data_IF_896546916789
#
_entry.id   IF_896546916789
#
_cell.length_a   1.000
_cell.length_b   1.000
_cell.length_c   1.000
_cell.angle_alpha   90.00
_cell.angle_beta   90.00
_cell.angle_gamma   90.00
#
_symmetry.space_group_name_H-M   'P 1'
#
loop_
_entity.id
_entity.type
_entity.pdbx_description
1 polymer ?
#
# COMPACT_ATOMS: atom_id res chain seq x y z
N UNK A 1 -35.21 3.31 -41.85
CA UNK A 1 -34.73 2.59 -41.14
C UNK A 1 -35.75 2.36 -39.96
N UNK A 2 -36.16 1.32 -39.79
CA UNK A 2 -37.26 1.48 -39.09
C UNK A 2 -37.06 1.61 -37.10
N UNK A 3 -37.60 2.38 -36.43
CA UNK A 3 -37.50 3.09 -35.26
C UNK A 3 -37.14 1.83 -34.33
N UNK A 4 -38.09 0.36 -34.40
CA UNK A 4 -37.15 -0.69 -33.82
C UNK A 4 -35.71 -0.75 -33.89
N UNK A 5 -35.48 -1.04 -34.82
CA UNK A 5 -33.53 -0.97 -35.01
C UNK A 5 -32.91 0.12 -33.99
N UNK A 6 -33.12 1.20 -34.07
CA UNK A 6 -32.36 2.45 -33.21
C UNK A 6 -32.56 2.05 -31.66
N UNK A 7 -34.08 1.78 -31.36
CA UNK A 7 -33.78 1.50 -29.96
C UNK A 7 -33.08 -0.06 -29.25
N UNK A 8 -32.91 -0.78 -30.18
CA UNK A 8 -32.25 -2.17 -30.02
C UNK A 8 -30.67 -2.28 -30.14
N UNK A 9 -30.23 -1.14 -31.12
CA UNK A 9 -28.71 -1.01 -30.96
C UNK A 9 -28.83 0.18 -29.68
N UNK A 10 -29.75 1.20 -29.28
CA UNK A 10 -28.63 1.86 -28.28
C UNK A 10 -28.86 1.09 -27.04
N UNK A 11 -30.06 -0.11 -26.82
CA UNK A 11 -29.85 -0.55 -25.26
C UNK A 11 -28.70 -1.65 -25.85
N UNK A 12 -27.94 -2.09 -26.87
CA UNK A 12 -26.57 -3.03 -26.65
C UNK A 12 -25.16 -1.86 -26.81
N UNK A 13 -25.40 -0.69 -26.93
CA UNK A 13 -24.65 0.03 -26.42
C UNK A 13 -24.36 0.55 -25.35
N UNK A 14 -25.63 0.54 -24.65
CA UNK A 14 -26.02 0.91 -23.16
C UNK A 14 -25.39 -0.50 -22.57
N UNK A 15 -25.43 -1.79 -22.61
CA UNK A 15 -24.94 -2.60 -21.79
C UNK A 15 -23.25 -3.21 -21.75
N UNK A 16 -22.66 -2.18 -23.01
CA UNK A 16 -21.28 -2.23 -23.24
C UNK A 16 -20.61 -1.02 -21.86
N UNK A 17 -21.37 -0.06 -21.22
CA UNK A 17 -20.92 -0.25 -19.45
C UNK A 17 -20.99 -0.96 -18.88
N UNK A 18 -21.05 -2.21 -18.51
CA UNK A 18 -20.22 -2.94 -17.25
C UNK A 18 -19.54 -1.98 -16.45
N UNK A 19 -20.17 -2.18 -15.71
CA UNK A 19 -19.41 -1.24 -14.90
C UNK A 19 -17.96 -2.16 -14.28
N UNK A 20 -16.55 -1.89 -14.87
CA UNK A 20 -15.49 -2.53 -14.21
C UNK A 20 -15.67 -2.70 -12.84
N UNK A 21 -15.71 -3.73 -12.52
CA UNK A 21 -15.49 -3.69 -11.02
C UNK A 21 -14.00 -2.93 -10.56
N UNK A 22 -14.24 -1.63 -10.23
CA UNK A 22 -12.99 -1.47 -9.95
C UNK A 22 -12.63 -1.97 -8.60
N UNK A 23 -11.86 -2.95 -8.28
CA UNK A 23 -11.48 -3.70 -7.41
C UNK A 23 -9.79 -2.54 -7.25
N UNK A 24 -10.16 -1.67 -5.53
CA UNK A 24 -9.23 -0.91 -5.66
C UNK A 24 -7.27 -1.39 -5.66
N UNK A 25 -7.06 -0.44 -6.50
CA UNK A 25 -5.43 -1.28 -7.29
C UNK A 25 -4.67 -1.58 -5.64
N UNK A 26 -4.64 -2.37 -5.63
CA UNK A 26 -3.47 -2.96 -4.45
C UNK A 26 -2.08 -2.01 -4.79
N UNK A 27 -2.17 -1.31 -3.84
CA UNK A 27 -1.15 -0.25 -4.36
C UNK A 27 0.05 -0.97 -3.84
N UNK A 28 0.89 -1.94 -4.86
CA UNK A 28 2.10 -2.71 -4.69
C UNK A 28 3.28 -1.82 -4.73
N UNK A 29 3.35 -0.61 -5.40
CA UNK A 29 4.29 0.31 -5.74
C UNK A 29 3.75 1.37 -5.09
N UNK A 30 4.50 2.75 -4.86
CA UNK A 30 4.13 4.04 -4.58
C UNK A 30 4.54 5.17 -5.12
N UNK A 31 4.08 5.83 -5.70
CA UNK A 31 4.43 7.07 -6.48
C UNK A 31 4.20 8.77 -6.03
N UNK A 32 4.08 8.54 -4.43
CA UNK A 32 4.22 9.59 -4.00
C UNK A 32 5.70 9.95 -3.08
N UNK A 33 6.10 9.08 -3.21
CA UNK A 33 7.81 9.09 -2.52
C UNK A 33 8.54 8.70 -3.64
N UNK A 34 10.08 9.08 -4.42
CA UNK A 34 10.86 8.32 -5.24
C UNK A 34 11.21 7.45 -4.79
N UNK A 35 10.93 6.37 -5.73
CA UNK A 35 11.78 5.29 -5.83
C UNK A 35 12.92 4.56 -5.02
N UNK A 36 12.49 3.57 -4.38
CA UNK A 36 13.74 3.07 -3.56
C UNK A 36 14.24 3.77 -2.19
N UNK A 37 13.15 5.07 -2.08
CA UNK A 37 13.18 6.01 -0.87
C UNK A 37 13.03 4.77 0.66
N UNK A 38 13.41 4.79 1.56
CA UNK A 38 12.46 4.51 3.02
C UNK A 38 11.60 5.34 3.43
N UNK A 39 10.44 4.98 3.96
CA UNK A 39 9.02 5.20 4.50
C UNK A 39 8.63 4.22 5.53
N UNK A 40 7.71 5.31 6.41
CA UNK A 40 7.25 4.31 7.67
C UNK A 40 6.10 4.15 7.03
N UNK A 41 5.35 3.05 7.83
CA UNK A 41 3.76 2.15 7.53
C UNK A 41 3.73 1.73 9.00
N UNK A 42 2.17 1.09 8.82
CA UNK A 42 1.56 0.83 10.22
C UNK A 42 1.27 -0.84 9.43
N UNK A 43 1.25 -1.82 9.87
CA UNK A 43 0.64 -3.02 9.20
C UNK A 43 -0.97 -2.94 9.45
N UNK A 44 -1.41 -3.32 9.00
CA UNK A 44 -3.12 -3.71 9.77
C UNK A 44 -3.89 -4.57 8.83
N UNK A 45 -3.32 -5.07 8.14
CA UNK A 45 -3.56 -6.56 7.58
C UNK A 45 -2.42 -7.72 7.40
N UNK A 46 -2.33 -8.87 7.92
CA UNK A 46 -1.23 -9.85 7.53
C UNK A 46 -2.10 -10.67 6.51
N UNK A 47 -1.52 -11.14 5.42
CA UNK A 47 -2.11 -12.14 4.25
C UNK A 47 -1.85 -13.89 4.67
N UNK A 48 -2.78 -14.83 4.36
CA UNK A 48 -2.20 -15.80 4.19
C UNK A 48 -1.73 -16.33 2.85
N UNK A 49 -0.99 -17.48 2.49
CA UNK A 49 -0.70 -17.54 1.32
C UNK A 49 -1.69 -18.34 0.63
N UNK A 50 -2.80 -18.69 0.86
CA UNK A 50 -4.08 -19.03 0.28
C UNK A 50 -4.98 -18.06 -0.50
N UNK A 51 -4.91 -16.69 0.48
CA UNK A 51 -5.72 -15.64 -0.61
C UNK A 51 -4.75 -14.80 -0.73
N UNK A 52 -3.47 -14.99 -1.23
CA UNK A 52 -2.65 -14.08 -2.02
C UNK A 52 -3.08 -15.10 -3.42
N UNK A 53 -2.94 -16.11 -3.18
CA UNK A 53 -2.96 -17.50 -4.71
C UNK A 53 -4.94 -17.28 -5.17
N UNK A 54 -5.95 -16.61 -4.36
CA UNK A 54 -6.89 -16.83 -4.71
C UNK A 54 -7.01 -15.44 -5.66
N UNK A 55 -6.07 -14.30 -5.33
CA UNK A 55 -6.24 -12.90 -5.96
C UNK A 55 -5.12 -13.25 -7.62
N UNK A 56 -5.57 -13.61 -8.83
CA UNK A 56 -4.34 -14.56 -8.93
C UNK A 56 -3.65 -13.31 -10.48
N UNK A 57 -3.93 -12.20 -10.28
CA UNK A 57 -3.54 -10.72 -10.78
C UNK A 57 -2.45 -10.21 -9.76
N UNK A 58 -2.54 -10.01 -8.34
CA UNK A 58 -1.64 -9.70 -7.45
C UNK A 58 -0.36 -10.85 -7.62
N UNK A 59 -0.73 -12.17 -7.41
CA UNK A 59 0.17 -13.41 -7.58
C UNK A 59 1.34 -13.33 -8.71
N UNK A 60 0.74 -13.05 -9.58
CA UNK A 60 1.71 -12.81 -11.04
C UNK A 60 2.53 -11.30 -11.32
N UNK A 61 1.65 -10.41 -10.66
CA UNK A 61 2.11 -9.07 -10.12
C UNK A 61 3.24 -9.34 -9.16
N UNK A 62 3.31 -10.18 -8.13
CA UNK A 62 4.30 -10.28 -6.92
C UNK A 62 5.46 -11.20 -7.88
N UNK A 63 5.27 -12.21 -8.29
CA UNK A 63 6.29 -13.05 -8.94
C UNK A 63 6.93 -12.38 -10.32
N UNK A 64 6.38 -11.70 -11.01
CA UNK A 64 7.07 -11.00 -12.45
C UNK A 64 7.89 -9.39 -10.89
N UNK A 65 7.75 -8.97 -10.11
CA UNK A 65 8.47 -8.34 -9.75
C UNK A 65 9.63 -8.71 -8.93
N UNK A 66 9.74 -10.34 -8.95
CA UNK A 66 11.43 -11.06 -8.80
C UNK A 66 11.16 -11.62 -7.61
N UNK A 67 10.02 -11.88 -6.73
CA UNK A 67 9.76 -12.84 -5.46
C UNK A 67 9.52 -14.46 -5.88
N UNK A 68 10.22 -15.25 -5.49
CA UNK A 68 9.95 -16.45 -5.71
C UNK A 68 9.08 -16.96 -4.92
N UNK A 69 7.40 -17.98 -6.06
CA UNK A 69 6.76 -18.58 -4.90
C UNK A 69 6.79 -19.45 -3.88
N UNK A 70 7.97 -19.86 -3.90
CA UNK A 70 8.64 -20.25 -2.41
C UNK A 70 8.56 -19.74 -1.65
N UNK A 71 8.62 -18.07 -1.72
CA UNK A 71 8.88 -17.03 -0.73
C UNK A 71 7.36 -16.80 -0.64
N UNK A 72 6.21 -16.86 -1.08
CA UNK A 72 5.02 -16.59 -0.39
C UNK A 72 4.14 -17.65 0.48
N UNK A 73 4.65 -17.45 1.69
CA UNK A 73 4.37 -18.44 2.71
C UNK A 73 2.82 -17.30 3.77
N UNK A 74 2.38 -17.60 4.72
CA UNK A 74 1.51 -16.84 5.36
C UNK A 74 2.60 -15.59 6.29
N UNK A 75 2.10 -14.62 6.01
CA UNK A 75 2.56 -13.38 6.53
C UNK A 75 3.53 -12.71 5.78
N UNK A 76 4.05 -13.46 4.25
CA UNK A 76 4.65 -12.79 3.48
C UNK A 76 4.17 -11.89 2.41
N UNK A 77 2.94 -11.59 2.46
CA UNK A 77 2.52 -10.29 2.11
C UNK A 77 1.60 -9.47 3.70
N UNK A 78 1.65 -8.12 3.36
CA UNK A 78 1.05 -7.22 4.55
C UNK A 78 0.15 -6.42 3.86
N UNK A 79 -0.92 -5.94 4.38
CA UNK A 79 -1.56 -4.79 4.22
C UNK A 79 -0.77 -3.82 4.96
N UNK A 80 -0.84 -2.14 4.62
CA UNK A 80 -0.13 -1.43 5.81
C UNK A 80 -0.90 0.12 5.10
N UNK A 81 -1.14 0.68 6.32
CA UNK A 81 -1.32 2.25 5.97
C UNK A 81 -0.04 3.14 6.15
N UNK A 82 -0.64 4.13 5.18
CA UNK A 82 0.61 5.22 5.42
C UNK A 82 0.13 6.56 5.41
N UNK A 83 -1.04 6.56 5.60
CA UNK A 83 -1.77 7.86 6.26
C UNK A 83 -2.92 7.43 6.97
N UNK A 84 -3.37 8.11 8.21
CA UNK A 84 -4.68 7.97 8.80
C UNK A 84 -5.83 8.83 9.00
N UNK A 85 -6.86 8.12 9.23
CA UNK A 85 -7.66 8.77 10.41
C UNK A 85 -8.72 9.77 9.86
N UNK A 86 -8.74 9.86 8.64
CA UNK A 86 -10.16 10.85 8.04
C UNK A 86 -10.71 10.46 6.64
N UNK A 87 -11.63 10.23 6.64
CA UNK A 87 -12.59 10.14 5.25
C UNK A 87 -14.12 10.47 5.43
N UNK A 88 -15.32 10.65 4.49
CA UNK A 88 -16.84 10.71 4.64
C UNK A 88 -17.35 9.63 5.31
N UNK A 89 -16.65 8.09 5.00
CA UNK A 89 -16.80 6.83 5.39
C UNK A 89 -15.25 5.89 5.70
N UNK A 90 -15.20 4.71 6.04
CA UNK A 90 -14.31 4.03 6.14
C UNK A 90 -13.37 3.47 4.53
N UNK A 91 -14.41 3.78 3.56
CA UNK A 91 -13.96 3.02 2.48
C UNK A 91 -13.88 4.19 1.89
N UNK A 92 -13.62 5.50 1.99
CA UNK A 92 -13.32 6.66 1.04
C UNK A 92 -12.13 7.09 2.33
N UNK A 93 -11.86 6.68 3.67
CA UNK A 93 -10.59 7.01 4.50
C UNK A 93 -9.55 7.30 3.59
N UNK A 94 -8.52 8.35 3.96
CA UNK A 94 -7.50 7.68 3.68
C UNK A 94 -6.79 6.79 4.48
N UNK A 95 -6.59 6.22 5.11
CA UNK A 95 -6.52 4.74 5.66
C UNK A 95 -6.59 3.68 5.07
N UNK A 96 -8.05 3.35 3.95
CA UNK A 96 -8.32 2.63 3.15
C UNK A 96 -8.02 2.68 1.67
N UNK A 97 -7.87 4.33 1.52
CA UNK A 97 -7.82 4.30 0.10
C UNK A 97 -5.93 4.51 -0.21
N UNK A 98 -5.25 4.77 0.56
CA UNK A 98 -3.80 4.79 0.39
C UNK A 98 -3.24 3.41 0.80
N UNK A 99 -3.58 2.67 1.48
CA UNK A 99 -3.44 1.46 1.90
C UNK A 99 -1.68 0.85 0.89
N UNK A 100 -0.91 0.45 1.12
CA UNK A 100 0.03 -0.24 0.30
C UNK A 100 0.29 -1.64 0.65
N UNK A 101 0.33 -2.51 -0.38
CA UNK A 101 0.61 -4.20 -0.16
C UNK A 101 1.84 -3.83 -0.06
N UNK A 102 2.43 -4.84 1.10
CA UNK A 102 4.21 -4.93 1.21
C UNK A 102 4.40 -6.31 1.24
N UNK A 103 5.39 -6.38 0.57
CA UNK A 103 6.25 -7.72 0.79
C UNK A 103 6.96 -7.55 1.74
N UNK A 104 6.61 -9.04 3.27
CA UNK A 104 7.67 -9.45 3.81
C UNK A 104 8.41 -10.46 3.38
N UNK A 105 9.84 -9.78 3.56
CA UNK A 105 10.87 -11.25 3.31
C UNK A 105 11.06 -12.04 4.16
N UNK A 106 11.32 -13.53 3.96
CA UNK A 106 11.52 -14.42 4.84
C UNK A 106 12.67 -14.08 6.23
N UNK A 107 12.23 -14.74 7.07
CA UNK A 107 12.61 -14.36 8.65
C UNK A 107 12.72 -13.02 9.35
N UNK A 108 11.83 -12.29 8.50
CA UNK A 108 10.91 -11.07 9.39
C UNK A 108 9.53 -11.53 9.29
N UNK A 109 9.22 -11.36 10.58
CA UNK A 109 7.89 -11.12 11.42
C UNK A 109 6.98 -9.80 11.60
N UNK A 110 5.96 -9.89 11.34
CA UNK A 110 4.97 -8.65 11.03
C UNK A 110 4.07 -9.27 11.67
N UNK A 111 3.59 -8.34 12.61
CA UNK A 111 2.01 -8.29 12.84
C UNK A 111 0.88 -6.89 12.66
N UNK A 112 -0.06 -6.97 12.83
CA UNK A 112 -1.30 -6.51 12.53
C UNK A 112 -0.86 -5.15 14.03
N UNK A 113 -0.84 -3.65 13.55
CA UNK A 113 -0.24 -2.86 14.40
C UNK A 113 1.11 -2.21 14.27
N UNK A 114 2.13 -3.23 13.67
CA UNK A 114 3.29 -3.05 13.88
C UNK A 114 3.35 -1.60 13.23
N UNK A 115 4.25 -0.81 13.25
CA UNK A 115 5.00 0.16 12.66
C UNK A 115 6.21 -0.62 11.78
N UNK A 116 6.55 -0.29 10.57
CA UNK A 116 7.69 -0.91 9.81
C UNK A 116 8.29 -0.13 8.82
N UNK A 117 9.33 -0.05 8.66
CA UNK A 117 10.52 0.50 7.48
C UNK A 117 9.94 -0.23 6.06
N UNK A 118 9.54 0.54 5.07
CA UNK A 118 9.08 -0.13 3.90
C UNK A 118 10.12 0.87 2.74
N UNK A 119 11.05 -0.18 1.78
CA UNK A 119 11.42 0.56 1.15
C UNK A 119 10.34 0.34 -0.15
N UNK A 120 10.52 1.81 -0.46
CA UNK A 120 9.12 2.69 -2.40
C UNK A 120 9.64 1.34 -3.13
N UNK A 121 8.44 0.54 -3.81
CA UNK A 121 8.49 0.50 -4.57
C UNK A 121 8.59 1.08 -5.77
N UNK A 122 8.59 0.73 -7.67
CA UNK A 122 8.13 1.30 -8.87
C UNK A 122 7.77 0.97 -9.92
N UNK A 123 6.60 1.05 -10.54
CA UNK A 123 5.78 0.42 -11.26
C UNK A 123 7.08 -0.27 -12.32
N UNK A 124 6.92 -0.99 -13.19
CA UNK A 124 7.00 -1.36 -14.15
C UNK A 124 7.58 -0.47 -15.43
N UNK A 125 8.80 -0.75 -16.15
CA UNK A 125 9.33 0.83 -17.14
C UNK A 125 10.20 -0.24 -18.29
N UNK A 126 9.91 -0.09 -19.22
CA UNK A 126 11.14 0.12 -20.45
C UNK A 126 11.37 -1.79 -20.16
N UNK A 127 11.12 -2.61 -19.85
CA UNK A 127 11.00 -4.47 -19.86
C UNK A 127 11.37 -4.61 -18.39
N UNK A 128 11.67 -3.70 -17.42
CA UNK A 128 12.11 -4.05 -16.24
C UNK A 128 10.38 -4.16 -15.48
N UNK A 129 10.23 -5.34 -15.01
CA UNK A 129 8.78 -5.62 -14.15
C UNK A 129 8.71 -5.13 -12.88
N UNK A 130 9.20 -4.01 -12.33
CA UNK A 130 9.06 -2.70 -11.81
C UNK A 130 9.82 -3.56 -10.11
N UNK A 131 9.62 -2.83 -8.94
CA UNK A 131 9.50 -3.61 -7.83
C UNK A 131 8.41 -3.59 -6.50
N UNK A 132 8.34 -3.67 -5.51
CA UNK A 132 6.97 -4.38 -4.85
C UNK A 132 7.67 -3.22 -3.16
N UNK A 133 6.67 -2.46 -3.19
CA UNK A 133 7.10 -1.64 -1.33
C UNK A 133 7.34 -3.25 -0.60
N UNK A 134 8.58 -3.15 -0.21
CA UNK A 134 9.21 -4.32 0.68
C UNK A 134 9.72 -3.81 1.97
N UNK A 135 9.29 -5.08 3.01
CA UNK A 135 9.31 -4.50 4.63
C UNK A 135 10.74 -4.62 4.51
N UNK A 136 11.61 -3.45 5.02
CA UNK A 136 12.99 -3.93 5.69
C UNK A 136 13.07 -3.85 6.92
N UNK A 137 12.47 -3.49 8.11
CA UNK A 137 12.78 -4.24 9.23
C UNK A 137 11.28 -4.06 10.03
N UNK A 138 11.00 -3.98 11.28
CA UNK A 138 9.97 -3.13 11.86
C UNK A 138 10.67 -3.07 13.03
N UNK A 139 10.03 -1.43 13.38
CA UNK A 139 10.67 -0.31 13.95
C UNK A 139 10.19 -0.47 15.41
N UNK A 140 8.82 -1.25 15.62
CA UNK A 140 7.67 -1.05 16.75
C UNK A 140 6.99 -2.22 16.87
N UNK A 141 6.42 -2.81 17.57
CA UNK A 141 5.39 -3.53 17.58
C UNK A 141 4.85 -3.51 18.41
N UNK A 142 3.07 -3.79 18.24
CA UNK A 142 2.04 -3.24 18.54
C UNK A 142 2.22 -3.74 20.18
N UNK A 143 2.02 -2.30 20.84
CA UNK A 143 1.90 -2.92 22.38
C UNK A 143 3.16 -2.49 23.03
N UNK A 144 4.33 -2.15 22.18
CA UNK A 144 6.22 -2.01 22.61
C UNK A 144 5.14 -0.51 23.88
N UNK A 145 5.59 -0.40 25.02
CA UNK A 145 5.54 -0.04 26.31
C UNK A 145 6.78 1.48 25.75
N UNK A 146 7.63 1.67 24.93
CA UNK A 146 8.92 2.65 24.33
C UNK A 146 8.06 3.79 23.61
N UNK A 147 6.57 3.79 22.43
CA UNK A 147 6.07 4.38 22.26
C UNK A 147 6.91 5.54 21.18
N UNK A 148 7.87 4.91 20.11
CA UNK A 148 8.32 5.93 19.93
C UNK A 148 8.12 6.01 18.39
N UNK A 149 7.38 5.25 18.04
CA UNK A 149 6.52 5.65 16.95
C UNK A 149 5.12 5.94 16.60
N UNK A 150 4.53 6.85 16.26
CA UNK A 150 3.28 7.67 16.22
C UNK A 150 2.37 7.61 15.01
N UNK A 151 1.27 8.46 15.15
CA UNK A 151 0.72 9.22 13.99
C UNK A 151 1.18 10.96 14.39
N UNK A 152 1.75 11.69 13.13
CA UNK A 152 1.68 12.47 13.49
C UNK A 152 0.77 13.73 12.33
N UNK A 153 0.25 14.69 12.55
CA UNK A 153 -0.07 15.05 14.47
C UNK A 153 -0.28 14.39 15.66
N UNK A 154 -0.25 14.04 16.51
CA UNK A 154 -0.74 13.51 17.20
C UNK A 154 -2.41 13.70 17.88
N UNK A 155 -3.21 14.36 17.64
CA UNK A 155 -4.46 15.02 17.60
C UNK A 155 -5.20 14.30 16.61
N UNK A 156 -5.80 12.95 17.14
CA UNK A 156 -6.47 11.81 16.51
C UNK A 156 -8.05 12.85 15.86
N UNK A 157 -8.10 13.52 15.81
CA UNK A 157 -9.52 14.24 15.61
C UNK A 157 -8.81 14.70 13.80
N UNK A 158 -8.09 15.06 13.62
CA UNK A 158 -7.55 14.97 12.06
C UNK A 158 -7.37 14.15 10.95
N UNK A 159 -7.69 14.50 10.17
CA UNK A 159 -8.37 13.66 8.83
C UNK A 159 -7.41 12.86 8.36
N UNK A 160 -5.66 13.48 8.34
CA UNK A 160 -4.70 13.68 7.64
C UNK A 160 -3.76 13.47 8.63
N UNK A 161 -2.62 12.31 8.91
CA UNK A 161 -1.42 11.94 10.17
C UNK A 161 -1.06 10.92 9.00
N UNK A 162 0.39 11.47 9.23
CA UNK A 162 1.09 10.40 8.55
C UNK A 162 2.34 9.83 9.37
N UNK A 163 2.96 8.82 9.84
CA UNK A 163 3.90 7.65 10.79
C UNK A 163 5.05 8.63 10.76
N UNK A 164 5.33 8.70 12.17
CA UNK A 164 6.48 9.26 12.60
C UNK A 164 7.41 8.56 13.63
N UNK A 165 8.31 8.98 13.90
CA UNK A 165 9.05 7.89 15.14
C UNK A 165 10.33 9.05 15.63
N UNK A 166 10.28 9.10 16.67
CA UNK A 166 11.16 10.25 17.52
C UNK A 166 12.97 9.94 17.04
N UNK A 167 13.49 8.96 16.01
CA UNK A 167 15.09 9.24 15.48
C UNK A 167 14.81 9.45 14.04
N UNK A 168 13.47 9.63 13.30
CA UNK A 168 13.51 9.74 12.21
C UNK A 168 14.72 11.24 11.62
N UNK A 169 14.59 12.01 12.29
CA UNK A 169 15.22 13.17 11.81
C UNK A 169 16.52 13.08 11.99
N UNK A 170 17.18 12.48 13.03
CA UNK A 170 18.33 12.15 13.69
C UNK A 170 19.31 11.10 12.51
N UNK A 171 18.45 10.16 11.64
CA UNK A 171 18.76 9.19 10.75
C UNK A 171 18.62 9.71 9.25
N UNK A 172 18.20 11.19 9.26
CA UNK A 172 18.52 11.99 8.16
C UNK A 172 17.14 11.55 7.22
N UNK A 173 16.15 11.54 7.83
CA UNK A 173 14.57 11.74 7.05
C UNK A 173 14.45 12.77 6.87
N UNK A 174 13.52 12.96 5.71
CA UNK A 174 12.99 14.35 6.02
C UNK A 174 11.80 14.57 5.31
N UNK A 175 10.98 15.62 5.63
CA UNK A 175 9.42 15.22 5.66
C UNK A 175 9.24 16.39 4.41
N UNK A 176 8.34 15.76 3.59
CA UNK A 176 8.05 15.81 2.22
C UNK A 176 6.23 16.70 2.85
N UNK A 177 6.02 18.06 2.73
CA UNK A 177 4.65 18.69 3.02
C UNK A 177 3.99 18.94 1.59
N UNK A 178 2.40 19.19 1.84
CA UNK A 178 1.36 19.53 0.78
C UNK A 178 0.49 18.44 0.67
N UNK A 179 0.03 18.01 -0.60
CA UNK A 179 -0.84 17.43 -0.54
C UNK A 179 -1.11 16.00 -0.12
N UNK A 180 0.20 15.42 -0.04
CA UNK A 180 0.73 13.98 -0.28
C UNK A 180 2.02 14.27 1.24
N UNK A 181 1.63 14.36 2.33
CA UNK A 181 3.01 14.69 3.27
C UNK A 181 3.56 13.59 3.44
N UNK A 182 4.56 12.96 3.63
CA UNK A 182 5.36 12.19 4.34
C UNK A 182 6.36 12.40 4.88
N UNK A 183 7.18 11.59 5.45
CA UNK A 183 8.01 11.10 5.72
C UNK A 183 9.11 10.20 5.00
N UNK A 184 10.68 10.33 4.32
CA UNK A 184 10.99 9.92 3.91
C UNK A 184 12.65 9.81 3.57
N UNK A 185 13.42 8.76 3.69
CA UNK A 185 14.74 8.78 3.58
C UNK A 185 15.19 8.30 2.19
N UNK A 186 16.27 9.09 1.67
CA UNK A 186 17.37 8.65 0.54
C UNK A 186 17.87 7.44 0.73
N UNK A 187 18.27 6.61 0.07
CA UNK A 187 19.02 5.28 0.26
C UNK A 187 20.50 5.53 -0.12
N UNK A 188 21.54 5.40 0.13
CA UNK A 188 22.74 5.82 -0.37
C UNK A 188 23.18 4.56 -1.68
#
# INVERSE_FOLDING_TARGET
MSPQFLITLAIFMLSLFLPACSTPTLRIQTDVVPPGTLRVAQVTEVGKREDILKLEAVHKSIIAAGVDDSDLVDGSVAMARIYCCGGMSYKYSSEFVTRLMLYVPKGLEVGVGDFVEIKAGRPPENEDNGRLNTVTRVLEKQGDQAGKCWWDPRDDRLWLRVPYCEWMEQEGWVKQDGVNPAWYKSMP
#
